data_IF_251716408172
#
_entry.id   IF_251716408172
#
_cell.length_a   1.000
_cell.length_b   1.000
_cell.length_c   1.000
_cell.angle_alpha   90.00
_cell.angle_beta   90.00
_cell.angle_gamma   90.00
#
_symmetry.space_group_name_H-M   'P 1'
#
loop_
_entity.id
_entity.type
_entity.pdbx_description
1 polymer ?
#
# COMPACT_ATOMS: atom_id res chain seq x y z
N UNK A 1 25.78 -2.96 -0.86
CA UNK A 1 25.78 -3.54 -2.76
C UNK A 1 23.99 -3.55 -2.43
N UNK A 2 23.23 -2.74 -2.31
CA UNK A 2 21.80 -2.47 -3.14
C UNK A 2 22.17 -1.49 -4.50
N UNK A 3 22.94 -1.73 -5.44
CA UNK A 3 22.60 -1.42 -6.88
C UNK A 3 22.23 -2.45 -7.59
N UNK A 4 21.05 -2.59 -8.37
CA UNK A 4 20.64 -3.71 -9.54
C UNK A 4 19.27 -3.90 -10.07
N UNK A 5 18.33 -3.64 -8.77
CA UNK A 5 17.21 -3.98 -9.09
C UNK A 5 15.64 -2.91 -9.37
N UNK A 6 15.99 -1.51 -8.99
CA UNK A 6 15.26 -0.57 -9.42
C UNK A 6 15.27 -0.10 -11.17
N UNK A 7 16.15 -1.11 -11.37
CA UNK A 7 16.06 -0.33 -12.48
C UNK A 7 15.37 -1.05 -14.14
N UNK A 8 14.22 -2.08 -13.43
CA UNK A 8 13.50 -3.17 -14.63
C UNK A 8 12.32 -2.50 -14.54
N UNK A 9 11.89 -1.22 -13.67
CA UNK A 9 10.03 -1.12 -13.85
C UNK A 9 10.33 -0.22 -15.25
N UNK A 10 10.13 -0.40 -16.44
CA UNK A 10 10.36 0.51 -17.21
C UNK A 10 9.28 1.57 -17.41
N UNK A 11 10.22 2.82 -16.80
CA UNK A 11 9.66 4.16 -17.34
C UNK A 11 9.68 4.01 -18.67
N UNK A 12 8.54 4.90 -19.50
CA UNK A 12 8.77 5.47 -20.97
C UNK A 12 9.67 6.47 -20.71
N UNK A 13 10.91 6.35 -21.08
CA UNK A 13 11.60 8.16 -21.53
C UNK A 13 10.32 9.26 -22.00
N UNK A 14 9.93 10.12 -20.95
CA UNK A 14 8.60 10.69 -21.58
C UNK A 14 8.83 11.69 -22.50
N UNK A 15 10.74 12.11 -22.49
CA UNK A 15 11.14 12.96 -23.24
C UNK A 15 11.08 13.42 -24.83
N UNK A 16 10.22 12.46 -25.17
CA UNK A 16 9.96 13.33 -26.65
C UNK A 16 8.50 12.18 -27.12
N UNK A 17 7.40 12.48 -26.34
CA UNK A 17 6.38 11.97 -26.98
C UNK A 17 5.63 12.32 -27.73
N UNK A 18 5.80 14.40 -27.37
CA UNK A 18 4.65 15.46 -28.50
C UNK A 18 6.01 15.48 -29.27
N UNK A 19 5.50 14.90 -30.87
CA UNK A 19 6.66 14.96 -32.37
C UNK A 19 5.83 16.28 -32.60
N UNK A 20 7.29 17.03 -33.19
CA UNK A 20 7.07 18.85 -33.30
C UNK A 20 7.50 18.68 -35.27
N UNK A 21 6.61 19.57 -35.85
CA UNK A 21 6.98 19.58 -37.03
C UNK A 21 8.03 20.94 -37.13
N UNK A 22 9.18 20.48 -37.76
CA UNK A 22 10.45 21.25 -37.83
C UNK A 22 10.15 22.41 -38.42
N UNK A 23 9.29 22.88 -39.02
CA UNK A 23 8.69 24.33 -39.36
C UNK A 23 8.65 25.46 -38.07
N UNK A 24 7.60 24.48 -37.36
CA UNK A 24 7.51 25.15 -36.07
C UNK A 24 8.65 25.55 -35.05
N UNK A 25 9.67 24.29 -35.20
CA UNK A 25 10.79 24.48 -34.29
C UNK A 25 11.68 25.76 -34.79
N UNK A 26 11.55 25.94 -36.45
CA UNK A 26 12.18 26.63 -36.76
C UNK A 26 11.51 28.43 -36.53
N UNK A 27 10.67 28.59 -36.26
CA UNK A 27 9.60 29.12 -36.08
C UNK A 27 9.76 30.00 -34.19
N UNK A 28 10.27 29.32 -33.92
CA UNK A 28 10.01 29.27 -32.64
C UNK A 28 11.73 29.53 -32.32
N UNK A 29 12.61 29.12 -32.66
CA UNK A 29 14.14 29.48 -32.85
C UNK A 29 14.46 30.67 -33.33
N UNK A 30 13.80 31.29 -34.55
CA UNK A 30 13.62 32.48 -35.07
C UNK A 30 13.21 33.65 -33.93
N UNK A 31 11.93 33.59 -33.37
CA UNK A 31 11.34 34.41 -32.66
C UNK A 31 12.16 34.57 -31.44
N UNK A 32 12.81 33.04 -30.85
CA UNK A 32 13.55 33.77 -29.19
C UNK A 32 14.97 34.43 -30.16
N UNK A 33 15.26 34.25 -31.02
CA UNK A 33 16.53 35.01 -31.79
C UNK A 33 16.17 36.58 -31.58
N UNK A 34 15.07 36.84 -31.99
CA UNK A 34 14.32 38.05 -32.38
C UNK A 34 13.79 38.74 -30.99
N UNK A 35 13.62 38.21 -29.70
CA UNK A 35 13.34 38.27 -29.03
C UNK A 35 12.09 38.85 -28.60
N UNK A 36 10.82 38.58 -28.85
CA UNK A 36 9.49 38.57 -30.01
C UNK A 36 9.03 37.22 -29.32
N UNK A 37 7.30 37.15 -29.24
CA UNK A 37 6.58 36.29 -29.30
C UNK A 37 6.67 36.05 -30.32
N UNK A 38 6.68 33.93 -30.29
CA UNK A 38 6.14 33.83 -31.32
C UNK A 38 4.77 33.34 -32.38
N UNK A 39 5.19 34.36 -33.35
CA UNK A 39 3.55 34.97 -33.58
C UNK A 39 2.93 33.72 -34.95
N UNK A 40 1.66 33.81 -35.46
CA UNK A 40 1.49 32.97 -36.12
C UNK A 40 1.25 33.64 -37.77
N UNK A 41 2.03 34.81 -37.63
CA UNK A 41 2.20 35.59 -39.00
C UNK A 41 3.64 35.16 -39.41
N UNK A 42 4.57 34.67 -38.91
CA UNK A 42 5.55 33.69 -39.51
C UNK A 42 5.73 32.19 -39.41
N UNK A 43 4.64 32.19 -39.89
CA UNK A 43 3.91 30.64 -39.91
C UNK A 43 3.45 30.51 -41.43
N UNK A 44 4.06 29.37 -42.43
CA UNK A 44 3.29 29.42 -43.71
C UNK A 44 1.78 29.04 -43.40
N UNK A 45 0.45 29.49 -44.33
CA UNK A 45 -0.62 29.32 -43.99
C UNK A 45 -0.67 28.04 -45.51
N UNK A 46 -0.24 26.64 -45.48
CA UNK A 46 -0.20 26.08 -46.09
C UNK A 46 -1.26 24.93 -45.74
N UNK A 47 -2.31 24.50 -46.68
CA UNK A 47 -3.33 23.47 -46.18
C UNK A 47 -2.89 22.18 -46.15
N UNK A 48 -1.89 21.62 -46.37
CA UNK A 48 -0.52 20.91 -46.60
C UNK A 48 0.03 20.28 -44.98
N UNK A 49 0.31 21.57 -44.27
CA UNK A 49 1.00 21.63 -43.04
C UNK A 49 -0.39 21.41 -42.34
N UNK A 50 -1.40 22.20 -41.98
CA UNK A 50 -2.04 22.30 -41.50
C UNK A 50 -2.45 20.65 -41.31
N UNK A 51 -2.72 19.85 -42.39
CA UNK A 51 -2.78 18.40 -42.28
C UNK A 51 -2.01 17.53 -41.30
N UNK A 52 -0.49 17.96 -41.41
CA UNK A 52 0.49 17.27 -40.66
C UNK A 52 0.73 17.72 -39.48
N UNK A 53 0.04 18.95 -38.63
CA UNK A 53 -0.50 19.32 -37.83
C UNK A 53 -1.38 18.40 -37.19
N UNK A 54 -2.27 18.62 -37.45
CA UNK A 54 -3.37 17.12 -37.18
C UNK A 54 -3.43 16.38 -37.05
N UNK A 55 -2.28 15.06 -37.89
CA UNK A 55 -1.93 14.07 -37.84
C UNK A 55 -0.77 13.75 -36.49
N UNK A 56 -0.10 14.71 -36.16
CA UNK A 56 0.86 15.30 -35.34
C UNK A 56 -0.23 15.23 -33.64
N UNK A 57 -0.95 15.92 -33.71
CA UNK A 57 -1.82 16.10 -32.43
C UNK A 57 -3.17 15.01 -32.55
N UNK A 58 -3.35 13.79 -33.28
CA UNK A 58 -3.99 12.52 -33.28
C UNK A 58 -2.50 11.68 -32.57
N UNK A 59 -1.34 11.93 -33.36
CA UNK A 59 -0.24 11.23 -32.21
C UNK A 59 -0.09 11.31 -31.03
N UNK A 60 -0.22 12.81 -30.67
CA UNK A 60 -0.02 13.21 -29.60
C UNK A 60 -1.25 12.56 -28.61
N UNK A 61 -2.19 12.22 -28.65
CA UNK A 61 -3.41 11.70 -28.30
C UNK A 61 -3.27 10.41 -28.26
N UNK A 62 -3.14 9.66 -29.26
CA UNK A 62 -2.39 8.25 -29.19
C UNK A 62 -1.29 7.74 -28.22
N UNK A 63 -0.22 8.69 -27.91
CA UNK A 63 0.87 8.77 -27.04
C UNK A 63 0.62 8.96 -25.61
N UNK A 64 -0.52 10.15 -25.42
CA UNK A 64 -1.41 10.34 -24.35
C UNK A 64 -1.84 8.80 -23.80
N UNK A 65 -2.41 8.28 -24.48
CA UNK A 65 -3.53 7.80 -24.28
C UNK A 65 -2.87 6.22 -23.70
N UNK A 66 -1.87 5.98 -24.35
CA UNK A 66 -0.95 5.03 -24.34
C UNK A 66 -0.32 4.92 -22.73
N UNK A 67 0.10 6.37 -22.04
CA UNK A 67 0.98 6.29 -20.91
C UNK A 67 0.09 6.18 -19.72
N UNK A 68 -1.46 6.56 -20.44
CA UNK A 68 -2.72 7.06 -19.30
C UNK A 68 -3.15 5.72 -19.30
N UNK A 69 -2.98 4.87 -19.91
CA UNK A 69 -3.75 3.21 -19.85
C UNK A 69 -2.50 2.72 -20.15
N UNK A 70 -1.82 2.52 -19.25
CA UNK A 70 -0.79 1.94 -19.30
C UNK A 70 -0.87 0.72 -17.54
N UNK A 71 -0.89 -0.42 -18.16
CA UNK A 71 -0.94 -1.43 -17.21
C UNK A 71 -0.55 -1.62 -16.08
N UNK A 72 -0.71 -1.61 -14.85
CA UNK A 72 -0.05 -1.23 -13.57
C UNK A 72 0.17 -2.73 -13.55
N UNK A 73 1.48 -2.71 -12.53
CA UNK A 73 1.86 -4.15 -12.24
C UNK A 73 0.88 -4.72 -10.77
N UNK A 74 0.76 -6.15 -10.42
CA UNK A 74 0.10 -6.11 -9.41
C UNK A 74 0.81 -5.74 -8.04
N UNK A 75 0.77 -5.53 -6.48
CA UNK A 75 1.14 -5.30 -5.32
C UNK A 75 2.13 -6.33 -5.24
N UNK A 76 3.30 -6.18 -4.96
CA UNK A 76 4.32 -6.53 -4.23
C UNK A 76 4.97 -6.35 -2.90
N UNK A 77 5.13 -5.33 -3.01
CA UNK A 77 4.99 -4.58 -1.58
C UNK A 77 4.92 -3.07 -1.22
N UNK A 78 4.61 -2.19 -0.18
CA UNK A 78 3.82 -1.34 -0.05
C UNK A 78 5.07 -0.13 -0.62
N UNK A 79 6.66 -0.47 -0.15
CA UNK A 79 7.50 0.32 -0.80
C UNK A 79 7.30 0.66 -2.56
N UNK A 80 7.49 -0.50 -3.44
CA UNK A 80 7.63 -0.80 -4.21
C UNK A 80 6.23 0.27 -5.21
N UNK A 81 5.01 -0.33 -4.67
CA UNK A 81 3.66 0.09 -4.63
C UNK A 81 3.53 2.00 -4.58
N UNK A 82 4.25 2.70 -3.30
CA UNK A 82 4.52 4.15 -3.30
C UNK A 82 5.78 4.48 -4.63
N UNK A 83 6.56 3.90 -4.48
CA UNK A 83 7.61 4.58 -5.75
C UNK A 83 6.93 4.62 -7.52
N UNK A 84 6.21 3.57 -7.21
CA UNK A 84 5.33 3.33 -8.59
C UNK A 84 3.98 4.44 -8.83
N UNK A 85 3.42 4.65 -8.25
CA UNK A 85 2.51 5.65 -8.13
C UNK A 85 2.67 7.36 -8.01
N UNK A 86 4.48 7.38 -7.04
CA UNK A 86 4.97 8.52 -7.34
C UNK A 86 5.43 9.32 -8.82
N UNK A 87 6.48 7.63 -9.08
CA UNK A 87 6.80 7.95 -10.53
C UNK A 87 5.80 8.09 -11.41
N UNK A 88 4.56 7.41 -11.44
CA UNK A 88 3.54 7.48 -12.23
C UNK A 88 2.82 9.02 -12.08
N UNK A 89 3.06 9.37 -11.18
CA UNK A 89 2.17 10.76 -10.89
C UNK A 89 3.44 11.58 -11.35
N UNK A 90 4.72 11.65 -11.88
CA UNK A 90 5.64 12.51 -12.04
C UNK A 90 5.50 12.51 -13.18
N UNK A 91 5.20 11.76 -14.31
CA UNK A 91 5.35 11.08 -15.48
C UNK A 91 4.27 11.74 -16.27
N UNK A 92 2.93 11.63 -15.79
CA UNK A 92 1.65 12.39 -15.54
C UNK A 92 1.29 13.82 -15.98
N UNK A 93 2.50 14.35 -14.73
CA UNK A 93 2.70 15.71 -14.33
C UNK A 93 3.64 16.52 -15.68
N UNK A 94 4.38 15.55 -15.57
CA UNK A 94 5.92 15.90 -16.89
C UNK A 94 4.68 16.34 -17.98
N UNK A 95 3.83 15.43 -19.05
CA UNK A 95 3.29 15.31 -19.79
C UNK A 95 2.01 16.37 -19.93
N UNK A 96 1.45 16.70 -18.56
CA UNK A 96 0.57 18.03 -18.54
C UNK A 96 1.28 18.80 -18.49
N UNK A 97 2.96 19.36 -18.30
CA UNK A 97 3.69 20.22 -18.58
C UNK A 97 3.94 20.31 -19.76
N UNK A 98 4.24 19.34 -20.25
CA UNK A 98 4.95 19.59 -22.05
C UNK A 98 3.74 20.43 -23.10
N UNK A 99 2.32 19.78 -22.59
CA UNK A 99 0.91 19.99 -23.07
C UNK A 99 0.86 21.55 -22.51
N UNK A 100 1.13 22.12 -21.37
CA UNK A 100 0.30 23.32 -20.70
C UNK A 100 1.71 24.61 -20.87
N UNK A 101 2.46 24.04 -21.25
CA UNK A 101 3.81 25.25 -21.06
C UNK A 101 4.78 25.46 -21.68
N UNK A 102 5.09 24.10 -23.07
CA UNK A 102 5.67 24.03 -24.21
C UNK A 102 5.26 24.98 -25.22
N UNK A 103 6.05 26.25 -25.71
CA UNK A 103 5.71 27.20 -26.39
C UNK A 103 5.47 26.94 -27.71
N UNK A 104 5.99 25.45 -28.36
CA UNK A 104 5.49 24.71 -29.83
C UNK A 104 3.94 24.46 -29.53
N UNK A 105 4.14 23.42 -28.61
CA UNK A 105 2.46 23.00 -28.57
C UNK A 105 1.54 24.02 -28.02
N UNK A 106 1.52 25.59 -27.81
CA UNK A 106 0.71 26.45 -26.88
C UNK A 106 0.78 27.09 -28.96
N UNK A 107 1.88 27.21 -29.72
CA UNK A 107 1.92 28.06 -30.97
C UNK A 107 0.86 27.27 -31.79
N UNK A 108 1.02 25.38 -31.99
CA UNK A 108 0.19 24.89 -32.45
C UNK A 108 -1.52 24.46 -32.14
N UNK A 109 -1.67 24.52 -30.56
CA UNK A 109 -3.06 25.14 -30.11
C UNK A 109 -3.62 26.45 -30.68
N UNK A 110 -3.09 27.64 -30.46
CA UNK A 110 -3.25 28.94 -31.34
C UNK A 110 -3.60 29.10 -32.38
N UNK A 111 -2.84 28.26 -33.38
CA UNK A 111 -3.11 28.25 -34.53
C UNK A 111 -4.47 27.55 -34.71
N UNK A 112 -4.82 26.58 -34.41
CA UNK A 112 -5.88 25.60 -34.86
C UNK A 112 -7.42 26.00 -34.39
N UNK A 113 -7.30 27.26 -32.62
CA UNK A 113 -8.06 28.04 -32.46
C UNK A 113 -8.39 29.01 -33.58
N UNK A 114 -7.23 29.68 -33.96
CA UNK A 114 -7.83 30.97 -35.24
C UNK A 114 -8.12 30.36 -36.29
N UNK A 115 -7.97 29.33 -36.58
CA UNK A 115 -8.31 28.86 -38.21
C UNK A 115 -9.52 27.67 -38.04
N UNK A 116 -9.92 27.21 -36.86
CA UNK A 116 -11.06 26.15 -36.56
C UNK A 116 -11.78 25.93 -35.89
N UNK A 117 -11.60 27.20 -34.58
CA UNK A 117 -12.32 27.27 -33.10
C UNK A 117 -11.95 26.38 -32.19
N UNK A 118 -10.79 25.16 -32.55
CA UNK A 118 -10.78 23.87 -31.91
C UNK A 118 -9.71 24.05 -30.66
N UNK A 119 -10.38 23.64 -29.49
CA UNK A 119 -9.71 23.86 -28.45
C UNK A 119 -8.26 22.82 -28.33
N UNK A 120 -7.08 22.38 -28.92
CA UNK A 120 -6.62 20.85 -29.09
C UNK A 120 -6.28 21.14 -27.57
N UNK A 121 -5.67 21.59 -27.15
CA UNK A 121 -5.21 21.55 -25.17
C UNK A 121 -6.46 21.02 -24.43
N UNK A 122 -7.39 21.43 -24.77
CA UNK A 122 -8.59 21.17 -23.62
C UNK A 122 -9.51 20.02 -24.37
N UNK A 123 -9.36 19.69 -25.80
CA UNK A 123 -9.71 18.07 -26.10
C UNK A 123 -8.61 17.34 -26.36
N UNK A 124 -8.04 17.40 -26.05
CA UNK A 124 -6.69 16.35 -25.73
C UNK A 124 -6.54 15.94 -24.39
N UNK A 125 -6.66 16.68 -23.21
CA UNK A 125 -7.18 16.67 -21.59
C UNK A 125 -8.16 16.14 -21.90
N UNK A 126 -9.36 16.14 -22.16
CA UNK A 126 -10.84 15.51 -22.16
C UNK A 126 -10.81 14.17 -22.78
N UNK A 127 -10.09 14.22 -23.68
CA UNK A 127 -10.46 12.80 -25.01
C UNK A 127 -9.26 11.99 -23.91
N UNK A 128 -8.31 12.29 -23.43
CA UNK A 128 -7.37 11.67 -23.10
C UNK A 128 -7.49 10.54 -21.06
N UNK A 129 -8.36 11.62 -20.40
CA UNK A 129 -8.38 11.88 -18.73
C UNK A 129 -7.68 12.09 -18.38
N UNK A 130 -6.23 13.15 -18.75
CA UNK A 130 -4.67 12.44 -18.05
C UNK A 130 -5.02 13.34 -16.55
N UNK A 131 -5.98 14.56 -16.62
CA UNK A 131 -6.15 15.14 -15.58
C UNK A 131 -6.79 14.40 -14.36
N UNK A 132 -7.97 13.43 -14.75
CA UNK A 132 -8.10 12.77 -14.09
C UNK A 132 -7.13 11.57 -13.12
N UNK A 133 -6.52 10.84 -14.05
CA UNK A 133 -5.47 10.32 -13.76
C UNK A 133 -4.24 10.47 -12.91
N UNK A 134 -3.92 12.00 -13.39
CA UNK A 134 -3.43 12.66 -12.50
C UNK A 134 -4.12 12.83 -11.52
N UNK A 135 -4.65 13.40 -11.07
CA UNK A 135 -5.72 13.49 -9.64
C UNK A 135 -5.76 12.09 -9.22
N UNK A 136 -6.14 11.30 -9.66
CA UNK A 136 -6.12 9.93 -9.35
C UNK A 136 -5.05 9.07 -8.74
N UNK A 137 -4.12 9.87 -9.01
CA UNK A 137 -2.69 8.78 -8.74
C UNK A 137 -2.17 9.82 -7.24
N UNK A 138 -2.41 11.30 -7.50
CA UNK A 138 -1.82 11.78 -6.37
C UNK A 138 -3.14 11.43 -5.51
N UNK A 139 -4.27 11.13 -5.33
CA UNK A 139 -5.02 10.55 -4.36
C UNK A 139 -4.82 8.92 -3.72
N UNK A 140 -4.27 8.51 -4.85
CA UNK A 140 -3.65 7.23 -4.58
C UNK A 140 -2.12 7.14 -3.63
N UNK A 141 -1.35 7.90 -3.78
CA UNK A 141 -0.01 8.90 -3.33
C UNK A 141 -0.08 8.55 -1.67
N UNK A 142 -1.20 9.90 -1.47
CA UNK A 142 -1.50 10.58 -0.34
C UNK A 142 -2.16 9.16 0.41
N UNK A 143 -2.94 8.14 -0.09
CA UNK A 143 -3.19 7.53 0.71
C UNK A 143 -2.61 6.34 1.09
N UNK A 144 -1.68 6.24 0.31
CA UNK A 144 -0.40 5.12 0.20
C UNK A 144 0.52 5.66 1.32
N UNK A 145 1.17 6.74 1.20
CA UNK A 145 2.01 7.42 2.39
C UNK A 145 1.06 7.83 3.83
N UNK A 146 -0.36 7.62 3.83
CA UNK A 146 -1.00 7.72 4.95
C UNK A 146 -0.56 5.79 5.54
N UNK A 147 -0.95 5.08 4.50
CA UNK A 147 -0.66 3.47 5.50
C UNK A 147 0.35 3.60 5.74
N UNK A 148 1.50 4.04 4.58
CA UNK A 148 3.07 3.65 5.62
C UNK A 148 3.13 4.64 6.62
N UNK A 149 2.91 5.87 7.06
CA UNK A 149 3.08 6.47 8.49
C UNK A 149 2.14 5.61 9.31
N UNK A 150 1.17 5.07 9.47
CA UNK A 150 0.75 4.37 10.27
C UNK A 150 1.37 3.20 10.44
N UNK A 151 1.84 2.05 9.59
CA UNK A 151 2.77 1.49 9.50
C UNK A 151 3.83 1.52 10.58
N UNK A 152 4.30 2.59 10.40
CA UNK A 152 5.92 2.55 10.86
C UNK A 152 5.53 2.94 12.41
N UNK A 153 4.43 3.53 12.66
CA UNK A 153 3.62 3.57 14.31
C UNK A 153 3.67 2.51 15.03
N UNK A 154 2.83 1.79 13.90
CA UNK A 154 2.24 -0.05 14.37
C UNK A 154 4.09 -0.53 14.83
N UNK A 155 4.95 -0.42 13.57
CA UNK A 155 6.10 -1.01 14.26
C UNK A 155 7.16 -0.40 15.44
N UNK A 156 6.84 1.41 15.68
CA UNK A 156 7.51 1.57 16.85
C UNK A 156 6.59 1.05 18.49
N UNK A 157 5.39 0.40 18.20
CA UNK A 157 4.48 0.21 19.45
C UNK A 157 4.93 -0.74 20.37
N UNK A 158 5.48 -0.38 21.49
CA UNK A 158 6.01 -0.89 22.66
C UNK A 158 5.21 -1.95 23.85
N UNK A 159 4.42 -1.90 23.48
CA UNK A 159 3.24 -2.53 24.63
C UNK A 159 1.88 -2.68 23.32
N UNK A 160 1.21 -3.45 23.92
CA UNK A 160 -0.14 -3.93 23.89
C UNK A 160 -1.44 -3.15 23.13
N UNK A 161 -0.97 -2.03 24.42
CA UNK A 161 -2.14 -1.15 24.21
C UNK A 161 -2.07 -0.21 23.22
N UNK A 162 -0.54 0.07 23.26
CA UNK A 162 -0.23 1.02 21.74
C UNK A 162 -0.59 0.09 20.24
N UNK A 163 -0.14 -1.11 20.77
CA UNK A 163 -0.18 -1.62 19.56
C UNK A 163 -1.74 -1.53 19.33
N UNK A 164 -2.89 -2.16 19.83
CA UNK A 164 -4.15 -1.72 20.12
C UNK A 164 -4.82 -0.43 19.45
N UNK A 165 -4.18 0.71 19.87
CA UNK A 165 -4.48 1.92 19.02
C UNK A 165 -4.27 2.11 17.70
N UNK A 166 -2.88 1.59 17.36
CA UNK A 166 -2.55 2.03 16.38
C UNK A 166 -3.30 1.03 14.95
N UNK A 167 -3.87 -0.02 15.43
CA UNK A 167 -4.47 -0.71 14.92
C UNK A 167 -6.05 -0.32 14.93
N UNK A 168 -6.42 0.37 15.66
CA UNK A 168 -7.90 1.34 16.15
C UNK A 168 -7.73 2.79 14.87
N UNK A 169 -6.49 2.76 14.27
CA UNK A 169 -6.37 3.45 13.65
C UNK A 169 -6.33 3.31 12.27
N UNK A 170 -5.46 2.43 11.70
CA UNK A 170 -5.14 2.10 10.43
C UNK A 170 -6.27 1.40 9.87
N UNK A 171 -6.95 0.65 10.19
CA UNK A 171 -8.30 0.36 9.50
C UNK A 171 -9.33 0.99 9.62
N UNK A 172 -9.82 2.23 10.10
CA UNK A 172 -10.56 3.00 9.74
C UNK A 172 -9.89 4.13 8.48
N UNK A 173 -8.87 4.73 8.64
CA UNK A 173 -7.81 4.97 7.75
C UNK A 173 -8.66 4.18 6.24
N UNK A 174 -7.89 3.01 6.10
CA UNK A 174 -7.94 2.44 5.19
C UNK A 174 -9.70 2.09 4.84
N UNK A 175 -10.51 1.56 4.96
CA UNK A 175 -11.64 1.83 5.08
C UNK A 175 -12.61 2.89 4.58
N UNK A 176 -11.98 4.06 5.29
CA UNK A 176 -12.60 5.34 5.25
C UNK A 176 -11.98 5.82 3.47
N UNK A 177 -10.68 5.74 3.45
CA UNK A 177 -9.90 6.45 2.14
C UNK A 177 -10.61 5.64 0.88
N UNK A 178 -10.58 4.02 1.08
CA UNK A 178 -11.02 2.90 -0.09
C UNK A 178 -12.77 3.54 -0.02
N UNK A 179 -13.69 3.89 0.45
CA UNK A 179 -14.86 4.34 0.22
C UNK A 179 -14.95 5.32 -0.38
N UNK A 180 -13.68 6.61 -0.42
CA UNK A 180 -14.19 7.90 -1.34
C UNK A 180 -13.28 7.63 -2.10
N UNK A 181 -12.07 7.07 -2.41
CA UNK A 181 -10.85 7.03 -3.36
C UNK A 181 -10.97 5.67 -4.26
N UNK A 182 -11.08 5.32 -5.45
CA UNK A 182 -11.30 4.50 -6.36
C UNK A 182 -10.54 3.30 -6.21
N UNK A 183 -9.53 2.94 -5.26
CA UNK A 183 -8.16 2.31 -4.54
C UNK A 183 -8.82 0.86 -5.22
N UNK A 184 -8.28 0.16 -6.19
CA UNK A 184 -8.44 -1.33 -6.43
C UNK A 184 -8.56 -2.15 -5.73
N UNK A 185 -10.15 -2.98 -5.05
CA UNK A 185 -10.23 -4.31 -4.45
C UNK A 185 -8.68 -5.20 -4.24
N UNK A 186 -8.46 -5.60 -5.24
CA UNK A 186 -7.48 -6.24 -5.82
C UNK A 186 -5.88 -6.12 -5.11
N UNK A 187 -5.88 -4.51 -5.01
CA UNK A 187 -4.72 -4.00 -4.61
C UNK A 187 -4.55 -3.88 -2.88
N UNK A 188 -6.15 -3.39 -2.50
CA UNK A 188 -6.55 -3.17 -0.89
C UNK A 188 -6.16 -4.53 -0.31
N UNK A 189 -6.50 -5.64 -0.57
CA UNK A 189 -6.18 -7.00 -0.08
C UNK A 189 -4.62 -7.24 0.06
N UNK A 190 -3.37 -7.27 -0.55
CA UNK A 190 -2.29 -7.36 -0.44
C UNK A 190 -1.90 -6.44 0.40
N UNK A 191 -2.35 -5.18 0.55
CA UNK A 191 -1.99 -4.37 1.64
C UNK A 191 -2.62 -4.78 2.71
N UNK A 192 -3.59 -4.96 3.39
CA UNK A 192 -3.70 -5.51 4.51
C UNK A 192 -3.54 -6.66 4.87
N UNK A 193 -2.84 -7.38 3.98
CA UNK A 193 -1.78 -8.91 4.25
C UNK A 193 -0.67 -8.32 4.86
N UNK A 194 -0.05 -7.08 3.94
CA UNK A 194 1.15 -6.63 4.53
C UNK A 194 1.13 -6.09 6.10
N UNK A 195 0.47 -5.47 6.29
CA UNK A 195 -0.08 -4.44 7.54
C UNK A 195 -0.37 -5.75 8.52
N UNK A 196 -1.11 -7.10 8.15
CA UNK A 196 -0.91 -8.70 9.24
C UNK A 196 0.40 -9.12 9.12
N UNK A 197 0.98 -8.86 8.43
CA UNK A 197 2.62 -9.72 8.87
C UNK A 197 3.15 -8.46 9.64
N UNK A 198 3.25 -7.61 9.75
CA UNK A 198 4.02 -6.73 10.39
C UNK A 198 3.34 -6.30 11.71
N UNK A 199 1.85 -6.48 11.73
CA UNK A 199 1.24 -6.63 12.98
C UNK A 199 1.70 -8.27 14.03
N UNK A 200 1.82 -9.30 13.24
CA UNK A 200 2.22 -10.27 14.08
C UNK A 200 3.66 -9.99 14.28
N UNK A 201 4.54 -9.36 13.45
CA UNK A 201 6.40 -9.36 13.88
C UNK A 201 6.47 -8.55 15.04
N UNK A 202 5.22 -7.31 14.79
CA UNK A 202 5.02 -6.64 16.56
C UNK A 202 4.76 -7.46 17.46
N UNK A 203 3.32 -7.63 17.90
CA UNK A 203 2.90 -8.71 18.41
C UNK A 203 3.68 -9.72 19.16
N UNK A 204 4.46 -10.25 18.21
CA UNK A 204 5.57 -11.39 19.03
C UNK A 204 6.53 -10.71 19.36
N UNK A 205 7.12 -9.53 18.69
CA UNK A 205 8.15 -9.02 19.65
C UNK A 205 7.63 -8.41 21.18
N UNK A 206 6.32 -7.87 21.05
CA UNK A 206 6.32 -7.38 22.64
C UNK A 206 6.04 -8.27 23.32
N UNK A 207 5.19 -9.60 23.54
CA UNK A 207 4.91 -10.73 23.59
C UNK A 207 6.37 -11.26 23.91
N UNK A 208 7.09 -11.33 23.54
CA UNK A 208 8.65 -11.96 23.73
C UNK A 208 9.61 -11.26 24.68
N UNK A 209 9.16 -9.64 24.77
CA UNK A 209 9.81 -8.74 26.12
C UNK A 209 8.69 -8.71 27.01
N UNK A 210 7.97 -9.45 27.53
CA UNK A 210 7.03 -9.99 28.54
C UNK A 210 7.21 -10.47 29.55
N UNK A 211 8.03 -11.58 29.22
CA UNK A 211 8.74 -12.78 29.48
C UNK A 211 7.73 -13.87 30.69
N UNK A 212 6.62 -13.87 29.61
CA UNK A 212 5.30 -13.91 30.60
C UNK A 212 5.49 -15.51 31.33
N UNK A 213 6.53 -16.03 31.30
CA UNK A 213 7.09 -17.28 32.21
C UNK A 213 7.30 -16.50 33.36
N UNK A 214 8.25 -15.84 33.76
CA UNK A 214 8.54 -15.45 35.18
C UNK A 214 7.83 -14.57 35.90
N UNK A 215 6.87 -13.56 35.13
CA UNK A 215 6.17 -12.83 35.71
C UNK A 215 4.97 -13.44 36.51
N UNK A 216 4.64 -13.22 37.87
CA UNK A 216 3.52 -13.21 38.36
C UNK A 216 1.95 -14.09 37.51
N UNK A 217 1.81 -14.63 37.97
CA UNK A 217 0.25 -15.11 37.86
C UNK A 217 -0.64 -13.67 37.55
N UNK A 218 -1.01 -12.84 38.31
CA UNK A 218 -1.65 -11.90 38.44
C UNK A 218 -1.55 -10.73 37.31
N UNK A 219 -0.27 -10.35 37.15
CA UNK A 219 0.47 -9.93 36.35
C UNK A 219 0.08 -10.44 34.73
N UNK A 220 0.25 -11.61 34.86
CA UNK A 220 0.69 -12.39 33.79
C UNK A 220 -1.52 -12.30 32.73
N UNK A 221 -2.32 -12.57 33.89
CA UNK A 221 -3.51 -12.67 33.36
C UNK A 221 -3.57 -11.08 33.43
N UNK A 222 -3.75 -10.25 33.57
CA UNK A 222 -3.85 -8.89 32.96
C UNK A 222 -2.77 -8.71 31.38
N UNK A 223 -2.12 -9.29 30.94
CA UNK A 223 -1.21 -9.52 30.04
C UNK A 223 -2.10 -10.20 28.89
N UNK A 224 -2.78 -11.21 29.03
CA UNK A 224 -3.81 -12.12 28.33
C UNK A 224 -5.07 -11.54 28.11
N UNK A 225 -5.07 -10.53 28.82
CA UNK A 225 -6.84 -9.91 28.56
C UNK A 225 -6.18 -8.37 27.90
N UNK A 226 -4.98 -8.08 27.73
CA UNK A 226 -4.94 -7.08 26.77
C UNK A 226 -4.79 -7.51 25.71
N UNK A 227 -3.89 -9.12 25.50
CA UNK A 227 -3.55 -9.71 23.71
C UNK A 227 -4.77 -10.12 23.35
N UNK A 228 -5.76 -10.47 24.29
CA UNK A 228 -6.93 -11.21 23.87
C UNK A 228 -7.86 -9.78 23.17
N UNK A 229 -7.99 -8.79 24.09
CA UNK A 229 -8.48 -7.36 23.43
C UNK A 229 -7.80 -7.07 22.47
N UNK A 230 -6.60 -7.27 21.55
CA UNK A 230 -5.81 -6.73 20.77
C UNK A 230 -6.45 -7.49 19.35
N UNK A 231 -6.40 -8.93 20.04
CA UNK A 231 -7.38 -9.63 18.61
C UNK A 231 -8.29 -9.61 18.01
N UNK A 232 -9.11 -9.42 19.29
CA UNK A 232 -10.95 -9.20 19.18
C UNK A 232 -10.72 -7.74 18.14
N UNK A 233 -10.15 -7.01 18.46
CA UNK A 233 -10.05 -5.49 18.32
C UNK A 233 -9.63 -5.68 16.40
N UNK A 234 -8.39 -6.24 16.49
CA UNK A 234 -8.22 -7.01 14.83
C UNK A 234 -9.35 -7.98 14.56
N UNK A 235 -9.76 -8.23 14.96
CA UNK A 235 -10.92 -9.43 14.01
C UNK A 235 -11.81 -8.86 13.79
N UNK A 236 -12.18 -7.77 14.60
CA UNK A 236 -13.80 -6.80 14.05
C UNK A 236 -13.22 -5.84 13.12
N UNK A 237 -11.86 -5.18 13.10
CA UNK A 237 -11.75 -4.48 11.95
C UNK A 237 -11.35 -5.11 10.43
N UNK A 238 -11.25 -6.72 10.99
CA UNK A 238 -10.86 -7.66 9.60
C UNK A 238 -12.40 -7.85 8.81
N UNK A 239 -13.72 -7.84 9.76
CA UNK A 239 -15.00 -8.43 9.59
C UNK A 239 -15.20 -6.58 8.57
N UNK A 240 -15.23 -5.57 9.47
CA UNK A 240 -15.67 -4.46 8.80
C UNK A 240 -15.46 -3.86 7.56
N UNK A 241 -13.50 -4.06 7.48
CA UNK A 241 -12.93 -3.82 5.88
C UNK A 241 -13.69 -4.81 5.04
N UNK A 242 -13.86 -5.89 5.41
CA UNK A 242 -14.53 -6.96 4.63
C UNK A 242 -16.14 -6.78 3.83
N UNK A 243 -16.67 -6.05 4.47
CA UNK A 243 -17.73 -5.70 4.67
C UNK A 243 -17.68 -4.48 3.64
N UNK A 244 -17.26 -3.32 3.97
CA UNK A 244 -16.93 -2.78 3.43
C UNK A 244 -16.46 -2.72 1.85
N UNK A 245 -14.79 -3.07 2.06
CA UNK A 245 -14.87 -4.03 0.05
C UNK A 245 -15.47 -4.35 -0.49
N UNK A 246 -16.55 -5.76 -0.03
CA UNK A 246 -17.46 -6.17 -0.90
C UNK A 246 -18.70 -5.15 -0.99
N UNK A 247 -18.98 -4.15 -0.42
CA UNK A 247 -19.82 -2.69 -0.49
C UNK A 247 -19.39 -1.81 -1.60
N UNK A 248 -18.38 -1.63 -1.49
CA UNK A 248 -17.23 -0.84 -3.11
C UNK A 248 -17.25 -1.88 -3.94
N UNK A 249 -16.43 -3.17 -3.84
CA UNK A 249 -16.72 -3.87 -5.37
C UNK A 249 -18.13 -4.19 -5.92
N UNK A 250 -18.91 -4.49 -5.10
CA UNK A 250 -20.57 -3.89 -5.64
C UNK A 250 -21.20 -3.12 -6.49
N UNK A 251 -20.39 -1.52 -5.53
CA UNK A 251 -20.91 -0.45 -6.02
C UNK A 251 -20.46 0.07 -7.44
N UNK A 252 -19.26 -0.33 -7.67
CA UNK A 252 -18.11 -0.09 -8.67
C UNK A 252 -18.29 -0.89 -9.59
N UNK A 253 -19.25 -2.12 -9.82
CA UNK A 253 -19.14 -3.58 -10.60
C UNK A 253 -18.05 -4.29 -10.79
N UNK A 254 -16.81 -3.48 -9.65
CA UNK A 254 -15.51 -4.44 -9.86
C UNK A 254 -15.59 -6.05 -9.93
N UNK A 255 -15.13 -6.93 -10.62
CA UNK A 255 -14.82 -8.29 -11.13
C UNK A 255 -15.11 -8.80 -9.29
N UNK A 256 -15.71 -9.49 -9.01
CA UNK A 256 -16.23 -10.28 -7.94
C UNK A 256 -14.35 -11.55 -7.34
N UNK A 257 -14.07 -10.90 -6.56
CA UNK A 257 -13.19 -11.52 -5.34
C UNK A 257 -13.21 -12.23 -4.50
N UNK A 258 -12.94 -13.40 -4.05
CA UNK A 258 -13.26 -13.94 -2.64
C UNK A 258 -11.75 -12.91 -1.87
N UNK A 259 -13.00 -12.19 -0.75
CA UNK A 259 -12.26 -11.44 0.14
C UNK A 259 -11.73 -11.84 1.54
N UNK A 260 -10.32 -12.80 1.17
CA UNK A 260 -10.14 -13.53 2.44
C UNK A 260 -8.66 -13.06 2.86
N UNK A 261 -9.00 -11.75 4.11
CA UNK A 261 -7.34 -11.54 4.84
C UNK A 261 -6.68 -12.99 5.26
N UNK A 262 -5.68 -12.87 4.69
CA UNK A 262 -4.59 -14.15 5.29
C UNK A 262 -4.18 -13.44 6.87
N UNK A 263 -4.40 -14.21 7.82
CA UNK A 263 -3.83 -13.58 9.36
C UNK A 263 -3.26 -14.34 9.76
N UNK A 264 -1.58 -14.50 9.46
CA UNK A 264 -0.70 -14.97 10.44
C UNK A 264 -0.96 -15.41 11.97
N UNK A 265 -1.28 -14.60 12.61
CA UNK A 265 -1.33 -14.25 13.87
C UNK A 265 -2.04 -15.45 14.65
N UNK A 266 -2.99 -15.75 13.67
CA UNK A 266 -4.04 -16.83 14.37
C UNK A 266 -3.94 -18.32 15.15
N UNK A 267 -2.36 -18.59 14.66
CA UNK A 267 -1.33 -19.88 15.16
C UNK A 267 -0.83 -19.19 16.46
N UNK A 268 -0.38 -17.60 16.52
CA UNK A 268 -0.09 -16.43 17.53
C UNK A 268 -0.94 -16.95 18.72
N UNK A 269 -2.16 -16.69 18.44
CA UNK A 269 -3.35 -16.30 18.87
C UNK A 269 -3.48 -18.09 19.82
N UNK A 270 -4.00 -19.06 18.82
CA UNK A 270 -3.92 -20.21 19.93
C UNK A 270 -2.89 -20.85 20.88
N UNK A 271 -1.57 -20.42 20.34
CA UNK A 271 -0.97 -20.80 20.96
C UNK A 271 -0.32 -19.29 22.72
N UNK A 272 -1.01 -18.61 22.87
CA UNK A 272 -1.09 -17.40 23.60
C UNK A 272 -2.30 -18.37 24.71
N UNK A 273 -3.53 -18.94 24.15
CA UNK A 273 -4.62 -18.93 24.79
C UNK A 273 -4.21 -20.44 25.40
N UNK A 274 -3.65 -21.04 24.87
CA UNK A 274 -3.03 -22.60 25.36
C UNK A 274 -1.98 -22.40 26.61
N UNK A 275 -1.03 -21.28 26.68
CA UNK A 275 -0.23 -20.85 27.37
C UNK A 275 -1.39 -20.29 28.78
N UNK A 276 -2.80 -19.78 28.45
CA UNK A 276 -3.22 -19.25 29.18
C UNK A 276 -3.61 -20.14 30.01
N UNK A 277 -4.23 -20.93 29.61
CA UNK A 277 -5.30 -22.22 30.19
C UNK A 277 -4.31 -22.77 31.30
N UNK A 278 -2.87 -22.98 30.50
CA UNK A 278 -1.98 -23.76 31.45
C UNK A 278 -1.56 -22.39 32.77
N UNK A 279 -0.61 -21.49 32.40
CA UNK A 279 -0.85 -20.86 33.93
C UNK A 279 -2.28 -20.40 34.97
N UNK A 280 -3.05 -20.64 34.64
CA UNK A 280 -4.46 -20.84 35.12
C UNK A 280 -4.68 -22.26 36.14
N UNK A 281 -4.53 -23.60 35.26
CA UNK A 281 -3.96 -24.95 36.19
C UNK A 281 -3.01 -24.76 36.84
N UNK A 282 -2.01 -24.14 36.60
CA UNK A 282 -0.83 -24.13 37.53
C UNK A 282 -1.09 -23.19 38.70
N UNK A 283 -1.43 -22.02 38.63
CA UNK A 283 -1.58 -21.56 39.37
C UNK A 283 -2.82 -21.83 40.94
N UNK A 284 -3.47 -22.93 40.11
CA UNK A 284 -4.67 -23.84 41.29
C UNK A 284 -3.64 -25.37 41.92
N UNK A 285 -2.17 -25.43 41.14
CA UNK A 285 -2.00 -26.45 41.92
C UNK A 285 -0.42 -25.80 42.69
N UNK A 286 0.02 -24.46 42.72
CA UNK A 286 0.90 -24.07 43.76
C UNK A 286 1.29 -24.21 44.95
N UNK A 287 -0.17 -24.79 45.05
CA UNK A 287 0.12 -25.21 46.63
C UNK A 287 0.50 -26.11 47.23
N UNK A 288 1.04 -27.71 45.82
CA UNK A 288 1.31 -28.65 46.09
C UNK A 288 3.39 -28.66 45.72
N UNK A 289 3.61 -29.21 46.54
CA UNK A 289 5.13 -29.28 46.70
C UNK A 289 5.76 -30.09 45.38
N UNK A 290 6.51 -29.13 44.64
CA UNK A 290 7.60 -29.33 43.97
C UNK A 290 6.89 -29.21 42.33
N UNK A 291 5.57 -28.16 42.30
CA UNK A 291 4.76 -27.83 41.59
C UNK A 291 5.71 -27.10 40.14
N UNK A 292 6.33 -25.85 41.13
CA UNK A 292 7.65 -25.22 40.35
C UNK A 292 8.80 -25.89 39.71
N UNK A 293 9.32 -26.90 40.23
CA UNK A 293 10.40 -27.80 39.12
C UNK A 293 9.51 -28.14 38.08
N UNK A 294 8.19 -28.30 37.84
CA UNK A 294 7.61 -29.26 36.81
C UNK A 294 7.41 -27.52 36.24
N UNK A 295 7.08 -26.74 36.65
CA UNK A 295 6.73 -25.13 35.87
C UNK A 295 8.20 -24.60 34.91
N UNK A 296 9.55 -24.99 35.96
CA UNK A 296 10.47 -24.49 35.12
C UNK A 296 11.07 -25.43 33.42
N UNK A 297 10.26 -25.90 33.33
CA UNK A 297 10.79 -26.73 32.08
C UNK A 297 10.14 -25.76 30.87
N UNK A 298 9.14 -24.44 31.10
CA UNK A 298 8.61 -24.16 29.81
C UNK A 298 9.62 -22.78 30.13
N UNK A 299 10.54 -22.96 30.86
CA UNK A 299 11.49 -21.30 30.42
C UNK A 299 12.79 -21.97 29.51
N UNK A 300 12.33 -23.24 29.02
CA UNK A 300 13.81 -23.95 27.74
C UNK A 300 12.86 -24.01 26.33
N UNK A 301 11.85 -23.28 26.86
CA UNK A 301 10.79 -23.00 25.47
C UNK A 301 10.50 -21.83 25.11
N UNK A 302 10.77 -20.75 24.14
CA UNK A 302 9.53 -19.50 23.28
C UNK A 302 8.19 -19.29 23.19
N UNK A 303 7.63 -18.83 24.02
CA UNK A 303 6.45 -18.83 23.78
C UNK A 303 5.88 -18.40 22.52
N UNK A 304 6.93 -17.68 21.83
CA UNK A 304 6.62 -16.78 20.00
C UNK A 304 6.45 -17.74 19.08
N UNK A 305 7.85 -18.62 19.03
CA UNK A 305 7.85 -19.67 18.28
C UNK A 305 7.49 -20.41 18.08
N UNK A 306 6.98 -19.90 16.72
CA UNK A 306 5.70 -20.68 16.32
C UNK A 306 6.01 -21.65 14.75
N UNK A 307 7.27 -21.64 14.69
CA UNK A 307 7.82 -22.81 13.63
C UNK A 307 7.49 -24.13 13.52
N UNK A 308 7.49 -25.00 13.19
CA UNK A 308 7.49 -26.59 13.40
C UNK A 308 8.35 -27.10 14.32
N UNK A 309 9.42 -26.44 14.49
CA UNK A 309 10.13 -27.16 15.46
C UNK A 309 9.61 -26.41 17.25
N UNK A 310 9.23 -24.99 17.31
CA UNK A 310 8.98 -24.52 17.87
C UNK A 310 7.39 -25.04 18.83
N UNK A 311 6.73 -25.39 17.46
CA UNK A 311 5.36 -26.35 18.22
C UNK A 311 5.81 -27.69 18.67
N UNK A 312 6.82 -28.43 18.19
CA UNK A 312 6.87 -29.38 18.61
C UNK A 312 7.79 -29.38 19.91
N UNK A 313 8.77 -28.36 20.42
CA UNK A 313 9.33 -28.36 21.82
C UNK A 313 8.09 -27.88 22.69
N UNK A 314 7.19 -27.01 22.36
CA UNK A 314 6.06 -26.90 22.84
C UNK A 314 5.22 -27.92 23.29
N UNK A 315 4.86 -28.84 22.59
CA UNK A 315 3.77 -30.16 23.13
C UNK A 315 4.72 -31.01 23.73
N UNK A 316 6.14 -31.14 23.49
CA UNK A 316 7.40 -31.70 24.84
C UNK A 316 6.87 -31.23 25.50
N UNK A 317 7.15 -30.04 25.94
CA UNK A 317 7.15 -29.54 27.46
C UNK A 317 5.70 -29.24 27.66
N UNK A 318 4.69 -29.59 27.31
CA UNK A 318 3.51 -29.96 28.14
C UNK A 318 3.38 -31.20 28.31
N UNK A 319 4.02 -32.12 27.35
CA UNK A 319 3.73 -33.70 27.80
C UNK A 319 4.70 -33.50 29.39
N UNK A 320 5.64 -33.47 29.44
CA UNK A 320 7.08 -33.10 30.50
C UNK A 320 6.27 -32.68 31.29
N UNK A 321 5.72 -31.48 31.72
CA UNK A 321 4.96 -31.10 32.84
C UNK A 321 3.99 -31.49 33.07
N UNK A 322 3.08 -32.34 32.57
CA UNK A 322 1.69 -33.09 33.03
C UNK A 322 2.18 -34.42 33.53
N UNK A 323 3.68 -35.46 32.67
CA UNK A 323 4.01 -35.97 33.44
C UNK A 323 4.61 -36.00 34.82
N UNK A 324 5.06 -34.74 35.37
CA UNK A 324 5.70 -34.28 36.26
C UNK A 324 4.59 -34.14 37.19
N UNK A 325 3.05 -33.04 36.85
CA UNK A 325 2.01 -32.94 38.23
C UNK A 325 2.20 -34.46 38.24
N UNK A 326 1.60 -35.37 37.36
CA UNK A 326 1.03 -36.13 37.59
C UNK A 326 1.61 -37.68 38.72
N UNK A 327 3.26 -37.26 39.02
CA UNK A 327 4.29 -37.81 39.59
C UNK A 327 3.66 -36.89 40.93
N UNK A 328 3.57 -36.06 41.24
CA UNK A 328 3.72 -35.29 42.37
C UNK A 328 1.95 -35.61 43.11
N UNK A 329 0.83 -35.76 42.13
CA UNK A 329 -0.29 -36.15 42.58
C UNK A 329 -0.12 -37.48 43.44
#
# INVERSE_FOLDING_TARGET
MLDGSINSARIVETEQILIIHPAIEVAIENARKERTLPSLDDLPRETELLETLRGNVESWQSSIAAVVNQDVPPLTSLQHELALWECYGRELSALCGQLCNREDVLLVAEWFQKTRDELVILDLLRNTGLQEHLERTHKFTDFLTGVECLLCELCSATNLAALNHVVDQIFPFVYKTVRRVPYPNRRSLPLINEISREFNTQLARILSGLSLIDVPYTTCENHFVDAATVFETWRKHCREFSCVAREVGRRRAERFIPIKVVTPHYVLQERVREFQELRHKHARLEELPQSGDAYEVFKTVELVDISPEGQVAWEMAKHLYSEKIQSVN
#
